data_IF_838823404809
#
_entry.id   IF_838823404809
#
_cell.length_a   1.000
_cell.length_b   1.000
_cell.length_c   1.000
_cell.angle_alpha   90.00
_cell.angle_beta   90.00
_cell.angle_gamma   90.00
#
_symmetry.space_group_name_H-M   'P 1'
#
loop_
_entity.id
_entity.type
_entity.pdbx_description
1 polymer ?
#
# COMPACT_ATOMS: atom_id res chain seq x y z
N UNK A 1 44.97 -28.57 37.04
CA UNK A 1 45.91 -27.44 37.08
C UNK A 1 46.06 -27.09 35.57
N UNK A 2 46.11 -28.06 34.59
CA UNK A 2 45.93 -27.57 32.85
C UNK A 2 45.21 -26.60 32.60
N UNK A 3 43.54 -26.81 32.93
CA UNK A 3 42.81 -25.77 32.59
C UNK A 3 43.10 -24.28 33.26
N UNK A 4 43.24 -24.60 34.20
CA UNK A 4 43.76 -22.80 34.90
C UNK A 4 44.99 -21.76 33.90
N UNK A 5 45.61 -22.56 33.33
CA UNK A 5 46.95 -22.17 32.63
C UNK A 5 46.54 -20.92 31.50
N UNK A 6 45.40 -22.42 30.61
CA UNK A 6 45.21 -22.15 29.60
C UNK A 6 44.41 -20.82 29.27
N UNK A 7 43.68 -20.70 30.05
CA UNK A 7 42.34 -19.97 30.76
C UNK A 7 43.32 -17.86 30.53
N UNK A 8 44.33 -18.68 31.49
CA UNK A 8 45.27 -17.20 31.64
C UNK A 8 46.25 -17.20 30.90
N UNK A 9 46.55 -17.43 29.64
CA UNK A 9 47.32 -17.43 28.60
C UNK A 9 45.81 -16.25 27.05
N UNK A 10 45.17 -17.26 27.20
CA UNK A 10 43.46 -16.46 26.51
C UNK A 10 43.49 -15.44 27.06
N UNK A 11 43.38 -15.17 28.27
CA UNK A 11 43.06 -13.54 28.93
C UNK A 11 44.06 -12.79 28.71
N UNK A 12 45.32 -13.03 28.57
CA UNK A 12 46.66 -12.00 28.14
C UNK A 12 46.35 -11.90 26.51
N UNK A 13 46.06 -12.97 25.70
CA UNK A 13 46.10 -12.30 24.35
C UNK A 13 44.62 -11.54 24.31
N UNK A 14 44.04 -11.70 24.62
CA UNK A 14 42.34 -10.75 24.47
C UNK A 14 43.19 -9.45 25.45
N UNK A 15 43.88 -8.63 26.16
CA UNK A 15 44.58 -7.88 26.71
C UNK A 15 45.39 -7.02 25.62
N UNK A 16 46.34 -7.74 24.84
CA UNK A 16 47.00 -7.34 24.15
C UNK A 16 47.07 -7.12 22.55
N UNK A 17 45.66 -7.80 22.29
CA UNK A 17 44.71 -7.16 20.98
C UNK A 17 43.84 -6.05 21.53
N UNK A 18 43.61 -5.25 22.68
CA UNK A 18 43.14 -4.26 22.91
C UNK A 18 44.17 -3.42 23.05
N UNK A 19 45.19 -3.37 23.10
CA UNK A 19 46.30 -2.60 23.16
C UNK A 19 47.80 -1.91 21.84
N UNK A 20 46.63 -2.78 20.88
CA UNK A 20 47.41 -2.17 19.96
C UNK A 20 46.98 -0.45 19.12
N UNK A 21 48.09 0.18 18.74
CA UNK A 21 47.52 1.19 18.55
C UNK A 21 46.88 1.54 17.18
N UNK A 22 46.02 2.72 17.11
CA UNK A 22 45.78 2.70 15.55
C UNK A 22 46.63 3.48 14.58
N UNK A 23 47.51 3.60 13.93
CA UNK A 23 48.33 3.48 12.92
C UNK A 23 48.51 2.75 11.71
N UNK A 24 47.72 2.38 10.95
CA UNK A 24 48.24 2.40 9.01
C UNK A 24 47.14 2.76 8.38
N UNK A 25 47.40 3.67 7.65
CA UNK A 25 46.30 3.77 6.46
C UNK A 25 46.66 3.21 5.41
N UNK A 26 46.22 2.49 4.72
CA UNK A 26 45.98 1.72 3.33
C UNK A 26 44.98 1.25 3.18
N UNK A 27 43.80 1.13 2.17
CA UNK A 27 42.72 0.97 1.41
C UNK A 27 42.06 -0.22 1.97
N UNK A 28 41.50 -0.68 2.25
CA UNK A 28 40.28 -1.26 1.36
C UNK A 28 39.11 -1.95 1.98
N UNK A 29 38.27 -1.41 1.08
CA UNK A 29 36.76 -1.29 1.61
C UNK A 29 35.78 -2.76 1.79
N UNK A 30 36.13 -2.89 3.62
CA UNK A 30 35.83 -4.31 3.77
C UNK A 30 34.28 -3.71 4.43
N UNK A 31 34.00 -4.56 3.64
CA UNK A 31 31.97 -4.90 3.75
C UNK A 31 31.61 -5.55 5.28
N UNK A 32 31.02 -4.85 5.46
CA UNK A 32 30.04 -5.14 7.09
C UNK A 32 29.03 -6.22 7.17
N UNK A 33 29.17 -7.40 6.02
CA UNK A 33 28.41 -8.55 6.04
C UNK A 33 28.75 -9.07 6.66
N UNK A 34 29.91 -10.11 7.48
CA UNK A 34 30.40 -11.19 7.83
C UNK A 34 30.17 -10.83 9.51
N UNK A 35 30.20 -9.75 9.94
CA UNK A 35 29.75 -10.09 11.61
C UNK A 35 28.07 -10.30 11.97
N UNK A 36 27.23 -9.93 10.66
CA UNK A 36 25.59 -10.11 10.92
C UNK A 36 25.62 -11.35 10.84
N UNK A 37 26.24 -12.09 9.36
CA UNK A 37 25.95 -13.48 9.05
C UNK A 37 26.31 -14.30 10.61
N UNK A 38 27.37 -14.48 11.26
CA UNK A 38 27.55 -14.87 12.29
C UNK A 38 26.45 -14.55 13.74
N UNK A 39 25.97 -13.72 13.57
CA UNK A 39 25.25 -13.23 14.47
C UNK A 39 23.42 -14.21 14.46
N UNK A 40 23.14 -14.37 13.16
CA UNK A 40 22.27 -15.14 12.11
C UNK A 40 22.23 -16.46 12.54
N UNK A 41 23.63 -16.88 12.51
CA UNK A 41 23.77 -18.37 12.43
C UNK A 41 23.15 -18.51 13.89
N UNK A 42 24.24 -18.11 14.87
CA UNK A 42 24.10 -18.07 16.63
C UNK A 42 22.66 -18.16 16.82
N UNK A 43 21.86 -17.74 16.38
CA UNK A 43 20.35 -17.21 16.70
C UNK A 43 19.46 -18.31 16.04
N UNK A 44 20.07 -18.76 14.76
CA UNK A 44 19.10 -19.69 14.02
C UNK A 44 19.60 -21.49 14.84
N UNK A 45 21.03 -21.53 15.61
CA UNK A 45 21.55 -22.51 16.42
C UNK A 45 20.58 -22.89 17.65
N UNK A 46 20.01 -21.13 18.24
CA UNK A 46 19.16 -21.37 19.11
C UNK A 46 17.91 -21.84 19.55
N UNK A 47 17.09 -21.60 17.84
CA UNK A 47 16.00 -22.01 17.75
C UNK A 47 16.07 -23.36 17.22
N UNK A 48 17.11 -23.96 16.27
CA UNK A 48 16.48 -25.07 16.10
C UNK A 48 16.54 -26.42 17.76
N UNK A 49 17.43 -26.04 18.92
CA UNK A 49 17.57 -26.45 19.81
C UNK A 49 16.37 -26.03 20.47
N UNK A 50 15.64 -25.39 20.75
CA UNK A 50 14.25 -25.17 21.20
C UNK A 50 13.47 -26.12 20.54
N UNK A 51 13.44 -26.80 19.44
CA UNK A 51 12.13 -27.54 18.68
C UNK A 51 11.98 -28.99 19.37
N UNK A 52 12.96 -29.18 20.01
CA UNK A 52 12.95 -31.03 20.58
C UNK A 52 13.04 -30.80 22.19
N UNK A 53 11.80 -30.42 22.04
CA UNK A 53 10.69 -31.12 23.01
C UNK A 53 9.04 -30.68 23.28
N UNK A 54 7.86 -31.15 22.47
CA UNK A 54 6.65 -31.84 23.39
C UNK A 54 5.95 -32.71 22.09
N UNK A 55 6.19 -34.06 22.41
CA UNK A 55 5.47 -35.00 21.97
C UNK A 55 3.98 -34.92 22.22
N UNK A 56 3.29 -35.66 20.91
CA UNK A 56 1.95 -36.39 21.00
C UNK A 56 0.67 -35.74 21.65
N UNK A 57 -0.38 -35.64 20.36
CA UNK A 57 -1.07 -36.29 20.24
C UNK A 57 -1.92 -36.43 18.53
N UNK A 58 -2.80 -37.23 17.79
CA UNK A 58 -3.41 -37.01 16.68
C UNK A 58 -5.21 -37.88 17.38
N UNK A 59 -5.27 -38.24 16.05
CA UNK A 59 -6.29 -37.00 15.63
C UNK A 59 -8.02 -37.71 16.02
N UNK A 60 -8.98 -36.47 15.95
CA UNK A 60 -9.91 -36.73 15.36
C UNK A 60 -10.80 -36.62 14.69
N UNK A 61 -10.89 -37.44 13.26
CA UNK A 61 -11.84 -36.92 12.23
C UNK A 61 -13.03 -37.10 12.41
N UNK A 62 -14.13 -35.71 11.75
CA UNK A 62 -15.40 -35.80 11.48
C UNK A 62 -15.87 -35.53 10.41
N UNK A 63 -15.91 -35.80 9.31
CA UNK A 63 -16.92 -35.73 8.00
C UNK A 63 -17.60 -33.68 7.81
N UNK A 64 -17.16 -33.75 6.22
CA UNK A 64 -17.83 -33.19 5.73
C UNK A 64 -19.30 -33.57 5.07
N UNK A 65 -20.06 -32.92 5.49
CA UNK A 65 -21.31 -33.38 4.33
C UNK A 65 -22.37 -32.26 4.01
N UNK A 66 -21.81 -32.28 2.53
CA UNK A 66 -22.48 -31.42 1.45
C UNK A 66 -24.11 -31.64 1.40
N UNK A 67 -24.50 -30.65 1.15
CA UNK A 67 -25.83 -30.87 0.67
C UNK A 67 -26.37 -29.97 -0.15
N UNK A 68 -26.44 -30.16 -1.67
CA UNK A 68 -27.12 -29.72 -2.83
C UNK A 68 -28.50 -29.29 -2.36
N UNK A 69 -29.16 -28.58 -3.32
CA UNK A 69 -30.62 -28.45 -3.58
C UNK A 69 -30.46 -27.67 -4.76
N UNK A 70 -30.66 -27.81 -5.53
CA UNK A 70 -31.59 -28.33 -6.44
C UNK A 70 -32.46 -26.74 -6.48
N UNK A 71 -32.85 -25.75 -7.63
CA UNK A 71 -33.26 -25.54 -8.74
C UNK A 71 -34.58 -26.19 -9.25
N UNK A 72 -35.36 -25.37 -10.21
CA UNK A 72 -36.22 -25.42 -10.55
C UNK A 72 -37.46 -24.49 -9.74
N UNK A 73 -38.69 -23.96 -10.35
CA UNK A 73 -39.03 -23.68 -11.76
C UNK A 73 -40.30 -22.55 -12.31
N UNK A 74 -40.15 -22.08 -13.40
CA UNK A 74 -40.81 -21.85 -14.21
C UNK A 74 -42.43 -21.32 -14.01
N UNK A 75 -42.35 -19.51 -15.23
CA UNK A 75 -43.41 -19.30 -15.80
C UNK A 75 -44.72 -18.52 -15.22
N UNK A 76 -45.09 -17.46 -15.56
CA UNK A 76 -46.28 -17.66 -16.18
C UNK A 76 -46.57 -16.29 -17.00
N UNK A 77 -46.81 -15.97 -18.25
CA UNK A 77 -47.24 -15.22 -19.36
C UNK A 77 -48.67 -14.92 -19.21
N UNK A 78 -48.91 -13.72 -19.59
CA UNK A 78 -50.30 -13.15 -19.76
C UNK A 78 -49.73 -11.66 -20.87
N UNK A 79 -50.68 -11.63 -21.84
CA UNK A 79 -50.35 -11.41 -23.19
C UNK A 79 -51.49 -10.42 -23.43
N UNK A 80 -51.19 -9.06 -24.27
CA UNK A 80 -52.31 -8.09 -24.90
C UNK A 80 -51.57 -6.74 -24.76
N UNK A 81 -51.45 -6.02 -25.40
CA UNK A 81 -52.31 -5.31 -26.97
C UNK A 81 -51.21 -4.44 -27.41
N UNK A 82 -51.99 -4.96 -28.90
CA UNK A 82 -51.47 -3.80 -30.39
C UNK A 82 -51.60 -3.06 -29.99
N UNK A 83 -50.65 -1.90 -30.19
CA UNK A 83 -50.79 -0.09 -30.41
C UNK A 83 -49.37 -0.07 -31.29
N UNK A 84 -49.96 0.02 -32.82
CA UNK A 84 -49.27 1.00 -33.89
C UNK A 84 -48.34 2.21 -33.78
N UNK A 85 -47.52 2.39 -33.33
CA UNK A 85 -46.59 3.97 -33.16
C UNK A 85 -46.09 3.41 -34.51
N UNK A 86 -45.72 4.62 -35.62
CA UNK A 86 -45.46 4.95 -36.01
C UNK A 86 -43.36 5.23 -35.80
N UNK A 87 -42.72 4.41 -36.50
CA UNK A 87 -41.02 4.88 -35.58
C UNK A 87 -41.01 6.07 -35.78
N UNK A 88 -41.03 6.84 -34.86
CA UNK A 88 -39.70 7.76 -34.71
C UNK A 88 -38.31 7.49 -35.21
N UNK A 89 -37.25 8.59 -35.25
CA UNK A 89 -36.41 8.21 -35.90
C UNK A 89 -35.35 7.88 -35.08
N UNK A 90 -34.85 6.92 -34.87
CA UNK A 90 -34.05 5.98 -33.94
C UNK A 90 -32.82 7.19 -33.28
N UNK A 91 -32.75 7.51 -32.52
CA UNK A 91 -31.50 8.29 -32.19
C UNK A 91 -30.18 7.22 -31.61
N UNK A 92 -29.62 7.33 -32.72
CA UNK A 92 -28.55 6.54 -32.47
C UNK A 92 -27.87 6.87 -31.12
N UNK A 93 -27.63 6.13 -30.38
CA UNK A 93 -26.66 5.84 -29.66
C UNK A 93 -24.88 7.23 -29.06
N UNK A 94 -25.59 8.51 -28.68
CA UNK A 94 -24.13 9.23 -28.74
C UNK A 94 -23.08 8.83 -28.21
N UNK A 95 -22.45 8.25 -29.56
CA UNK A 95 -21.58 7.47 -28.91
C UNK A 95 -20.58 8.81 -28.24
N UNK A 96 -20.30 7.89 -26.86
CA UNK A 96 -19.69 8.49 -26.00
C UNK A 96 -18.55 9.04 -26.09
N UNK A 97 -18.25 10.39 -25.74
CA UNK A 97 -17.37 11.23 -26.19
C UNK A 97 -16.13 10.71 -25.44
N UNK A 98 -14.88 10.36 -26.04
CA UNK A 98 -13.56 10.43 -25.60
C UNK A 98 -12.64 11.25 -25.41
N UNK A 99 -11.29 11.37 -24.37
CA UNK A 99 -10.45 12.13 -24.68
C UNK A 99 -8.99 11.06 -23.93
N UNK A 100 -8.42 12.00 -24.51
CA UNK A 100 -7.03 11.60 -23.98
C UNK A 100 -6.03 12.16 -22.33
N UNK A 101 -5.53 11.29 -22.00
CA UNK A 101 -5.28 11.82 -20.34
C UNK A 101 -3.76 10.85 -20.04
N UNK A 102 -2.51 11.80 -19.93
CA UNK A 102 -1.83 11.49 -19.53
C UNK A 102 -1.59 12.38 -17.78
N UNK A 103 -0.95 11.34 -17.12
CA UNK A 103 -0.82 11.84 -15.47
C UNK A 103 -0.13 11.52 -14.77
N UNK A 104 0.82 11.94 -14.05
CA UNK A 104 1.90 11.32 -12.84
C UNK A 104 1.09 11.28 -11.22
N UNK A 105 0.68 9.92 -10.92
CA UNK A 105 0.60 9.70 -9.44
C UNK A 105 1.30 9.01 -8.74
N UNK A 106 1.63 9.81 -7.64
CA UNK A 106 2.27 9.77 -6.05
C UNK A 106 1.49 9.04 -5.44
N UNK A 107 2.21 8.47 -4.37
CA UNK A 107 1.33 7.44 -3.33
C UNK A 107 0.06 8.23 -2.87
N UNK A 108 -1.07 7.04 -2.66
CA UNK A 108 -2.41 7.86 -2.41
C UNK A 108 -3.05 6.76 -3.32
N UNK A 109 -4.70 7.32 -2.95
CA UNK A 109 -6.17 6.43 -2.98
C UNK A 109 -6.84 7.05 -4.32
N UNK A 110 -6.71 6.87 -5.23
CA UNK A 110 -7.13 7.50 -6.62
C UNK A 110 -8.72 7.12 -7.25
N UNK A 111 -9.71 7.62 -6.39
CA UNK A 111 -10.57 7.39 -7.41
C UNK A 111 -10.81 7.46 -8.81
N UNK A 112 -11.44 6.49 -9.50
CA UNK A 112 -11.90 6.67 -10.60
C UNK A 112 -12.69 7.35 -11.38
N UNK A 113 -13.27 8.41 -11.91
CA UNK A 113 -14.30 9.41 -11.97
C UNK A 113 -14.19 10.38 -11.30
N UNK A 114 -13.61 10.39 -9.85
CA UNK A 114 -13.09 11.97 -9.04
C UNK A 114 -11.63 12.34 -9.54
N UNK A 115 -10.80 11.30 -9.68
CA UNK A 115 -9.44 12.08 -9.56
C UNK A 115 -9.20 11.85 -10.51
N UNK A 116 -9.19 11.15 -11.82
CA UNK A 116 -9.10 10.68 -13.10
C UNK A 116 -10.40 9.96 -13.63
N UNK A 117 -10.55 9.84 -14.99
CA UNK A 117 -12.00 9.57 -16.15
C UNK A 117 -11.91 8.40 -15.66
N UNK A 118 -13.04 7.23 -16.16
CA UNK A 118 -12.62 5.84 -16.23
C UNK A 118 -12.42 5.61 -18.03
N UNK A 119 -11.60 4.33 -17.99
CA UNK A 119 -11.22 3.91 -19.15
C UNK A 119 -10.26 2.98 -18.63
N UNK A 120 -9.62 2.69 -20.51
CA UNK A 120 -8.61 1.95 -20.67
C UNK A 120 -6.87 2.23 -20.47
N UNK A 121 -6.28 1.95 -19.07
CA UNK A 121 -4.83 2.97 -18.81
C UNK A 121 -3.77 1.81 -19.56
N UNK A 122 -2.89 2.15 -19.81
CA UNK A 122 -1.79 2.01 -19.77
C UNK A 122 -0.44 2.99 -18.86
N UNK A 123 -0.06 1.83 -17.82
CA UNK A 123 0.63 2.65 -16.83
C UNK A 123 2.39 2.25 -17.31
N UNK A 124 2.83 2.86 -16.80
CA UNK A 124 4.71 3.18 -16.77
C UNK A 124 5.20 3.66 -15.60
N UNK A 125 5.96 3.09 -14.45
CA UNK A 125 6.64 3.27 -13.56
C UNK A 125 7.75 4.37 -13.66
N UNK A 126 7.38 5.67 -13.35
CA UNK A 126 8.75 6.59 -13.79
C UNK A 126 9.60 6.63 -12.48
N UNK A 127 9.44 6.54 -11.61
CA UNK A 127 10.74 6.09 -10.32
C UNK A 127 10.27 5.27 -9.24
N UNK A 128 11.25 4.67 -8.89
CA UNK A 128 10.63 3.57 -6.98
C UNK A 128 9.69 2.47 -7.33
N UNK A 129 9.75 1.89 -6.61
CA UNK A 129 9.17 0.64 -6.54
C UNK A 129 8.41 0.14 -5.63
N UNK A 130 6.94 0.09 -6.02
CA UNK A 130 5.54 -0.42 -5.01
C UNK A 130 4.58 -0.38 -5.56
N UNK A 131 3.57 -0.77 -5.14
CA UNK A 131 2.29 -1.55 -5.08
C UNK A 131 1.33 -0.50 -5.66
N UNK A 132 0.14 -1.33 -7.01
CA UNK A 132 -0.29 -0.69 -7.65
C UNK A 132 -1.04 -1.80 -7.67
N UNK A 133 -2.64 -1.47 -6.87
CA UNK A 133 -3.27 -1.82 -6.58
C UNK A 133 -4.72 -1.54 -6.75
N UNK A 134 -5.63 -2.04 -7.43
CA UNK A 134 -7.20 -1.85 -7.58
C UNK A 134 -7.86 -2.39 -6.05
N UNK A 135 -9.28 -1.67 -5.54
CA UNK A 135 -10.33 -2.49 -4.79
C UNK A 135 -10.85 -3.17 -5.26
N UNK A 136 -11.46 -3.77 -6.63
CA UNK A 136 -11.97 -4.57 -7.28
C UNK A 136 -11.03 -5.79 -7.89
N UNK A 137 -9.55 -5.79 -7.20
CA UNK A 137 -8.16 -6.89 -7.16
C UNK A 137 -8.39 -6.82 -8.63
N UNK A 138 -8.68 -6.37 -9.84
CA UNK A 138 -8.29 -6.23 -11.08
C UNK A 138 -6.84 -6.00 -11.53
N UNK A 139 -6.51 -5.50 -11.14
CA UNK A 139 -4.97 -5.28 -10.67
C UNK A 139 -4.22 -5.33 -8.84
N UNK A 140 -3.35 -6.05 -9.31
CA UNK A 140 -2.50 -6.29 -7.93
C UNK A 140 -1.12 -6.61 -8.52
N UNK A 141 -0.34 -5.22 -8.16
CA UNK A 141 1.41 -5.55 -9.46
C UNK A 141 1.88 -4.84 -8.50
N UNK A 142 3.54 -5.39 -8.14
CA UNK A 142 4.58 -4.63 -7.79
C UNK A 142 5.18 -3.98 -9.01
N UNK A 143 4.95 -2.33 -9.30
CA UNK A 143 5.86 -2.55 -10.22
C UNK A 143 6.92 -1.12 -9.85
N UNK A 144 8.04 -0.50 -10.75
CA UNK A 144 9.08 0.31 -10.29
C UNK A 144 10.45 -0.75 -10.61
N UNK A 145 11.13 0.03 -10.26
CA UNK A 145 12.89 -0.56 -9.90
C UNK A 145 12.89 -2.43 -10.12
N UNK A 146 11.69 -2.80 -8.86
CA UNK A 146 11.72 -4.34 -8.17
C UNK A 146 10.89 -4.56 -8.87
N UNK A 147 10.11 -4.60 -9.56
CA UNK A 147 8.75 -5.13 -10.29
C UNK A 147 8.75 -4.51 -12.16
N UNK A 148 7.33 -4.79 -12.39
CA UNK A 148 7.05 -4.15 -13.76
C UNK A 148 7.20 -3.21 -14.13
N UNK A 149 7.82 -2.72 -15.31
CA UNK A 149 8.24 -1.57 -15.36
C UNK A 149 7.02 -0.76 -16.09
N UNK A 150 6.29 -1.57 -16.59
CA UNK A 150 4.79 -1.29 -17.69
C UNK A 150 3.62 -2.35 -17.17
N UNK A 151 2.51 -1.68 -17.18
CA UNK A 151 1.35 -2.95 -17.31
C UNK A 151 0.38 -1.99 -18.25
N UNK A 152 -0.14 -3.02 -19.13
CA UNK A 152 -0.98 -2.43 -20.51
C UNK A 152 -2.38 -2.47 -20.10
N UNK A 153 -3.37 -1.70 -20.82
CA UNK A 153 -4.49 -2.38 -21.23
C UNK A 153 -4.94 -2.54 -19.26
N UNK A 154 -5.03 -1.42 -18.73
CA UNK A 154 -5.92 -1.46 -17.13
C UNK A 154 -7.45 -0.92 -17.04
N UNK A 155 -8.19 -2.26 -17.06
CA UNK A 155 -9.04 -1.09 -17.24
C UNK A 155 -9.75 -1.04 -15.91
N UNK A 156 -10.19 0.22 -15.99
CA UNK A 156 -10.90 0.94 -14.58
C UNK A 156 -11.80 1.95 -15.00
N UNK A 157 -13.06 1.27 -13.84
CA UNK A 157 -14.31 1.51 -14.11
C UNK A 157 -14.71 2.88 -12.85
N UNK A 158 -15.69 3.54 -13.41
CA UNK A 158 -16.14 4.17 -12.84
C UNK A 158 -16.54 4.03 -10.77
N UNK A 159 -15.44 4.48 -9.78
CA UNK A 159 -15.84 4.08 -8.88
C UNK A 159 -15.10 3.43 -8.19
N UNK A 160 -13.96 2.49 -9.15
CA UNK A 160 -13.08 1.28 -8.97
C UNK A 160 -11.56 2.87 -7.87
N UNK A 161 -11.09 2.31 -7.22
CA UNK A 161 -9.96 2.98 -6.06
C UNK A 161 -8.87 2.72 -6.48
N UNK A 162 -7.64 2.69 -7.14
CA UNK A 162 -6.38 2.68 -7.64
C UNK A 162 -5.60 3.22 -6.32
N UNK A 163 -5.14 2.14 -5.35
CA UNK A 163 -4.04 2.37 -4.28
C UNK A 163 -2.30 2.67 -5.42
N UNK A 164 -1.84 3.60 -5.19
CA UNK A 164 -0.65 3.86 -5.48
C UNK A 164 0.43 3.47 -4.03
N UNK A 165 1.23 2.82 -3.72
CA UNK A 165 2.39 3.31 -2.81
C UNK A 165 3.75 3.20 -3.04
N UNK A 166 4.54 4.00 -3.04
CA UNK A 166 6.05 3.65 -3.11
C UNK A 166 6.77 3.60 -4.50
N UNK A 167 5.76 3.77 -5.74
CA UNK A 167 5.60 4.55 -7.30
C UNK A 167 5.39 5.55 -7.62
N UNK A 168 6.74 6.27 -8.74
CA UNK A 168 5.66 7.42 -9.28
C UNK A 168 4.98 6.55 -10.42
N UNK A 169 3.44 6.52 -10.79
CA UNK A 169 3.16 5.98 -11.63
C UNK A 169 2.40 6.87 -12.30
N UNK A 170 3.01 6.91 -13.78
CA UNK A 170 2.70 7.47 -15.08
C UNK A 170 1.37 6.76 -15.48
N UNK A 171 -0.12 7.36 -15.70
CA UNK A 171 -0.98 6.52 -16.68
C UNK A 171 -1.39 7.15 -17.35
N UNK A 172 -1.31 6.44 -18.53
CA UNK A 172 -1.88 6.97 -19.79
C UNK A 172 -3.01 6.49 -20.77
N UNK A 173 -3.84 7.38 -21.21
CA UNK A 173 -5.06 6.90 -21.74
C UNK A 173 -5.44 7.70 -23.33
N UNK A 174 -5.91 6.85 -24.26
CA UNK A 174 -6.24 7.55 -25.47
C UNK A 174 -7.63 7.55 -25.56
N UNK A 175 -8.14 6.90 -25.05
CA UNK A 175 -9.85 6.35 -24.91
C UNK A 175 -10.39 6.72 -24.09
N UNK A 176 -10.31 7.40 -22.62
CA UNK A 176 -10.73 7.22 -21.45
C UNK A 176 -12.17 7.91 -21.82
N UNK A 177 -13.02 7.88 -20.65
CA UNK A 177 -14.49 8.75 -20.91
C UNK A 177 -14.25 10.32 -21.01
N UNK A 178 -14.63 11.23 -21.90
CA UNK A 178 -15.31 12.15 -21.42
C UNK A 178 -16.19 12.64 -20.71
N UNK A 179 -16.76 11.85 -19.67
CA UNK A 179 -17.66 12.21 -18.75
C UNK A 179 -16.84 13.33 -17.58
N UNK A 180 -17.97 14.54 -16.96
CA UNK A 180 -17.37 15.32 -15.90
C UNK A 180 -16.69 14.54 -14.74
N UNK A 181 -15.42 14.48 -14.19
CA UNK A 181 -15.13 14.32 -12.86
C UNK A 181 -15.89 14.57 -11.91
N UNK A 182 -16.43 13.68 -11.15
CA UNK A 182 -17.18 14.20 -9.68
C UNK A 182 -16.39 15.29 -8.60
N UNK A 183 -17.28 15.84 -8.16
CA UNK A 183 -15.94 16.57 -6.97
C UNK A 183 -16.13 15.95 -5.45
N UNK A 184 -14.92 16.48 -5.16
CA UNK A 184 -14.82 15.68 -3.97
C UNK A 184 -16.15 17.37 -2.86
N UNK A 185 -16.78 16.67 -1.69
CA UNK A 185 -17.28 17.70 -1.32
C UNK A 185 -16.48 17.44 0.00
N UNK A 186 -15.74 18.72 0.22
CA UNK A 186 -14.94 18.74 1.11
C UNK A 186 -15.07 20.25 1.92
N UNK A 187 -16.33 20.68 1.61
CA UNK A 187 -16.68 22.41 2.35
C UNK A 187 -16.58 22.53 4.10
N UNK A 188 -16.05 23.37 4.40
CA UNK A 188 -15.77 23.68 5.57
C UNK A 188 -14.51 23.18 6.29
N UNK A 189 -14.00 22.05 5.40
CA UNK A 189 -12.65 21.20 6.12
C UNK A 189 -11.40 22.28 6.12
N UNK A 190 -10.39 22.44 6.93
CA UNK A 190 -9.43 23.06 7.13
C UNK A 190 -8.10 22.56 7.07
N UNK A 191 -6.92 22.96 6.74
CA UNK A 191 -5.39 22.02 7.02
C UNK A 191 -5.29 21.91 8.46
N UNK A 192 -4.97 21.09 8.75
CA UNK A 192 -4.74 20.65 10.79
C UNK A 192 -3.01 19.82 10.14
N UNK A 193 -1.99 20.58 11.02
CA UNK A 193 -1.22 19.67 11.67
C UNK A 193 -1.47 18.91 12.92
N UNK A 194 -0.49 17.72 12.75
CA UNK A 194 -1.03 16.37 14.17
C UNK A 194 0.32 16.09 13.93
N UNK A 195 0.93 16.05 15.65
CA UNK A 195 1.64 15.01 16.03
C UNK A 195 1.69 14.16 16.03
N UNK A 196 2.76 13.38 16.69
CA UNK A 196 2.70 11.76 16.85
C UNK A 196 1.73 11.62 18.14
N UNK A 197 0.59 10.62 17.97
CA UNK A 197 -0.28 10.52 18.37
C UNK A 197 -1.36 9.62 18.10
N UNK A 198 -2.61 9.47 18.53
CA UNK A 198 -3.71 8.78 18.28
C UNK A 198 -5.08 9.84 17.96
N UNK A 199 -5.62 9.54 16.69
CA UNK A 199 -6.34 10.17 16.41
C UNK A 199 -7.71 9.78 16.03
N UNK A 200 -8.57 10.25 16.52
CA UNK A 200 -10.00 9.80 15.70
C UNK A 200 -10.28 10.89 14.74
N UNK A 201 -10.94 10.52 13.78
CA UNK A 201 -12.10 11.15 12.42
C UNK A 201 -12.84 11.64 13.32
N UNK A 202 -13.83 12.44 12.94
CA UNK A 202 -15.15 13.31 13.98
C UNK A 202 -14.90 13.62 15.24
N UNK A 203 -13.53 13.77 16.10
CA UNK A 203 -13.58 13.83 17.30
C UNK A 203 -12.17 14.91 17.37
N UNK A 204 -10.81 14.24 16.70
CA UNK A 204 -10.23 15.19 16.90
C UNK A 204 -9.66 16.19 15.80
N UNK A 205 -10.13 15.46 14.40
CA UNK A 205 -10.74 16.47 13.26
C UNK A 205 -11.80 16.04 12.63
N UNK A 206 -12.43 16.64 11.59
CA UNK A 206 -13.21 16.50 11.12
C UNK A 206 -13.43 15.08 9.80
N UNK A 207 -14.08 14.57 9.79
CA UNK A 207 -14.12 13.04 8.67
C UNK A 207 -13.97 14.09 7.10
N UNK A 208 -13.48 13.06 6.38
CA UNK A 208 -13.20 14.23 4.74
C UNK A 208 -12.15 12.69 4.36
N UNK A 209 -11.53 13.37 2.88
CA UNK A 209 -10.59 13.49 2.22
C UNK A 209 -9.22 14.18 2.29
N UNK A 210 -8.51 13.56 2.85
CA UNK A 210 -7.38 14.64 3.13
C UNK A 210 -5.66 14.52 2.30
N UNK A 211 -5.42 15.32 1.61
CA UNK A 211 -3.76 15.07 1.42
C UNK A 211 -2.92 14.96 2.91
N UNK A 212 -1.80 13.91 3.17
CA UNK A 212 -1.18 14.28 4.11
C UNK A 212 0.09 14.79 3.38
N UNK A 213 1.11 15.41 4.52
CA UNK A 213 2.27 15.70 4.25
C UNK A 213 2.97 15.81 5.39
N UNK A 214 3.99 15.22 4.92
CA UNK A 214 4.90 14.96 6.65
C UNK A 214 6.12 16.52 6.28
N UNK A 215 5.64 17.23 7.85
CA UNK A 215 5.99 18.49 8.25
C UNK A 215 7.39 18.28 8.68
N UNK A 216 7.40 17.28 9.97
CA UNK A 216 8.55 17.15 10.65
C UNK A 216 8.77 15.52 11.10
N UNK A 217 10.12 15.43 11.14
CA UNK A 217 10.18 13.99 11.16
C UNK A 217 10.26 12.94 10.43
N UNK A 218 10.81 11.83 10.84
CA UNK A 218 10.33 10.20 10.51
C UNK A 218 9.47 9.81 10.70
N UNK A 219 8.89 8.90 10.29
CA UNK A 219 8.29 7.54 11.18
C UNK A 219 6.78 7.17 10.35
N UNK A 220 5.94 6.06 11.38
CA UNK A 220 4.86 5.81 10.74
C UNK A 220 3.02 6.61 10.73
N UNK A 221 2.74 6.31 9.80
CA UNK A 221 1.36 6.60 9.51
C UNK A 221 0.40 5.38 9.30
N UNK A 222 -0.09 5.14 10.33
CA UNK A 222 -0.75 3.93 10.25
C UNK A 222 -2.49 4.46 10.41
N UNK A 223 -4.17 3.77 9.46
CA UNK A 223 -5.02 3.62 9.70
C UNK A 223 -5.53 2.58 9.22
N UNK A 224 -5.71 1.83 10.47
CA UNK A 224 -6.11 0.10 9.97
C UNK A 224 -7.76 0.16 9.45
N UNK A 225 -9.04 0.49 10.43
CA UNK A 225 -10.02 0.51 10.59
C UNK A 225 -10.33 2.22 9.34
N UNK A 226 -9.58 2.55 8.52
CA UNK A 226 -10.24 4.05 7.59
C UNK A 226 -10.64 2.94 6.59
N UNK A 227 -11.28 4.06 5.58
CA UNK A 227 -11.89 2.96 4.12
C UNK A 227 -10.96 2.04 3.76
N UNK A 228 -9.58 2.59 3.47
CA UNK A 228 -8.43 1.72 2.95
C UNK A 228 -7.44 1.84 4.00
N UNK A 229 -6.52 0.69 4.67
CA UNK A 229 -5.90 0.31 5.43
C UNK A 229 -4.84 1.03 4.80
N UNK A 230 -4.46 2.18 5.70
CA UNK A 230 -3.42 3.18 5.26
C UNK A 230 -1.97 2.51 6.43
N UNK A 231 -0.83 2.20 5.85
CA UNK A 231 0.44 2.41 6.82
C UNK A 231 1.62 2.81 5.76
N UNK A 232 2.15 3.72 6.10
CA UNK A 232 2.94 4.49 5.63
C UNK A 232 4.07 4.75 6.37
N UNK A 233 5.28 4.80 5.71
CA UNK A 233 6.52 5.60 6.48
C UNK A 233 6.59 6.72 5.86
N UNK A 234 6.47 8.08 6.51
CA UNK A 234 6.54 9.79 5.93
C UNK A 234 7.66 10.23 6.18
N UNK A 235 8.18 10.84 5.45
CA UNK A 235 9.06 11.38 6.10
C UNK A 235 9.43 12.67 5.20
N UNK A 236 9.68 14.17 6.07
CA UNK A 236 10.05 15.85 5.38
C UNK A 236 11.20 15.08 3.91
N UNK A 237 12.53 14.15 4.17
CA UNK A 237 13.14 13.66 3.34
C UNK A 237 12.90 12.16 3.03
N UNK A 238 12.18 12.56 1.73
CA UNK A 238 11.79 10.99 1.07
C UNK A 238 12.83 10.47 0.10
N UNK A 239 13.99 10.73 0.01
CA UNK A 239 15.61 10.53 -1.21
C UNK A 239 15.79 8.92 -0.18
N UNK A 240 15.49 8.81 0.97
CA UNK A 240 15.60 6.87 0.87
C UNK A 240 15.10 5.95 0.36
N UNK A 241 14.19 6.27 -0.41
CA UNK A 241 13.55 5.57 -1.24
C UNK A 241 12.24 4.31 -0.80
N UNK A 242 12.19 4.53 0.72
CA UNK A 242 10.88 3.73 1.57
C UNK A 242 10.26 4.31 2.18
N UNK A 243 10.37 5.77 2.53
CA UNK A 243 9.82 6.80 3.23
C UNK A 243 8.93 8.05 2.11
N UNK A 244 7.93 8.74 2.52
CA UNK A 244 6.88 9.02 1.27
C UNK A 244 6.72 10.77 2.21
N UNK A 245 7.03 11.44 1.64
CA UNK A 245 6.85 13.13 2.01
C UNK A 245 5.11 13.23 2.19
N UNK A 246 4.57 12.77 1.19
CA UNK A 246 3.04 13.31 0.63
C UNK A 246 2.27 12.06 0.25
N UNK A 247 1.20 11.50 0.75
CA UNK A 247 0.53 10.50 0.35
C UNK A 247 -1.18 11.01 0.46
N UNK A 248 -1.56 10.74 -0.93
CA UNK A 248 -2.95 11.60 -1.32
C UNK A 248 -4.29 10.97 -1.13
N UNK A 249 -5.21 11.71 -1.24
CA UNK A 249 -6.57 11.00 -0.86
C UNK A 249 -6.64 10.37 -0.33
N UNK A 250 -6.27 10.33 0.97
CA UNK A 250 -6.51 9.44 2.48
C UNK A 250 -7.85 9.54 3.05
N UNK A 251 -9.22 8.91 2.69
CA UNK A 251 -10.89 9.24 3.37
C UNK A 251 -10.93 8.57 4.50
N UNK A 252 -11.04 9.74 5.71
CA UNK A 252 -11.68 9.11 6.88
C UNK A 252 -13.03 9.60 7.04
N UNK A 253 -13.99 8.64 7.11
CA UNK A 253 -15.03 8.30 8.00
C UNK A 253 -15.10 8.52 9.06
N UNK A 254 -16.15 9.28 9.92
CA UNK A 254 -16.20 9.52 11.42
C UNK A 254 -15.81 8.30 11.99
N UNK A 255 -15.29 8.09 13.16
CA UNK A 255 -14.90 6.85 13.82
C UNK A 255 -13.28 6.16 13.78
N UNK A 256 -13.02 6.68 11.96
CA UNK A 256 -11.89 5.89 11.59
C UNK A 256 -10.71 6.80 12.59
N UNK A 257 -9.54 5.93 12.65
CA UNK A 257 -8.18 5.94 13.81
C UNK A 257 -7.13 6.51 12.98
N UNK A 258 -6.74 7.33 13.28
CA UNK A 258 -4.85 7.42 12.95
C UNK A 258 -4.16 7.69 13.81
N UNK A 259 -3.33 6.71 13.50
CA UNK A 259 -2.02 6.26 14.66
C UNK A 259 -0.81 7.31 14.15
N UNK A 260 0.20 7.97 14.33
CA UNK A 260 1.56 8.70 13.97
C UNK A 260 2.39 8.66 14.68
N UNK A 261 2.88 7.74 14.64
CA UNK A 261 4.73 8.00 15.60
C UNK A 261 5.53 8.47 14.96
N UNK A 262 6.62 9.44 15.62
CA UNK A 262 8.05 9.79 15.49
C UNK A 262 7.41 10.91 14.01
N UNK A 263 6.80 11.02 13.38
CA UNK A 263 6.21 12.34 12.79
C UNK A 263 5.51 13.24 13.06
N UNK A 264 5.52 14.38 12.00
CA UNK A 264 4.20 15.61 12.14
C UNK A 264 3.83 15.37 11.13
N UNK A 265 2.68 15.68 10.53
CA UNK A 265 2.41 15.72 9.90
C UNK A 265 1.06 16.92 9.10
N UNK A 266 0.82 17.15 7.99
CA UNK A 266 -0.12 17.76 8.07
C UNK A 266 -1.67 17.51 7.32
N UNK A 267 -2.42 17.28 7.52
CA UNK A 267 -3.70 16.93 6.83
C UNK A 267 -4.45 18.21 6.20
N UNK A 268 -4.25 18.37 4.55
CA UNK A 268 -5.10 18.85 4.63
C UNK A 268 -6.45 18.54 2.97
N UNK A 269 -7.54 19.07 3.09
CA UNK A 269 -8.29 18.91 2.23
C UNK A 269 -8.06 18.52 0.62
N UNK A 270 -8.06 17.01 0.57
CA UNK A 270 -8.33 16.65 -1.37
C UNK A 270 -9.23 17.90 -1.76
N UNK A 271 -8.48 18.01 -2.85
CA UNK A 271 -9.03 18.89 -4.16
C UNK A 271 -9.88 17.73 -4.83
#
# INVERSE_FOLDING_TARGET
MFFTVLGWIAFALFILGLIVPKTIFISKKKTRKSSLLYLLIAIVCWIIAAIISVATAKPAAVSLSSSSSSASSVASVSKSSTGSVKPAPSSAPATPSTISVNQTLSDGYYTVGVDFPAGTYNFTAASGSGNVITTDGEINEIMGDQGDKTFNNAKLQNGTVLSVSGVQLQIASSNASGATLKPRNQSGLVTKQLAAGNYTAGTDFPAGTYDLTAVSGQGNVISQNGTLPLNAIMSTDDSDGMSTKTYKNVTFKAGNTLQITGVTISISPSK
#
